data_IF_030997377675
#
_entry.id   IF_030997377675
#
_cell.length_a   1.000
_cell.length_b   1.000
_cell.length_c   1.000
_cell.angle_alpha   90.00
_cell.angle_beta   90.00
_cell.angle_gamma   90.00
#
_symmetry.space_group_name_H-M   'P 1'
#
loop_
_entity.id
_entity.type
_entity.pdbx_description
1 polymer ?
#
# COMPACT_ATOMS: atom_id res chain seq x y z
N UNK A 1 -7.64 -6.69 18.30
CA UNK A 1 -7.93 -7.11 16.76
C UNK A 1 -6.96 -8.53 16.45
N UNK A 2 -7.60 -9.37 15.48
CA UNK A 2 -7.57 -10.84 15.02
C UNK A 2 -6.46 -10.40 13.45
N UNK A 3 -5.86 -11.76 13.21
CA UNK A 3 -5.47 -11.59 12.15
C UNK A 3 -6.58 -11.68 11.21
N UNK A 4 -6.07 -11.15 10.01
CA UNK A 4 -7.39 -10.74 9.01
C UNK A 4 -6.42 -11.05 7.66
N UNK A 5 -7.17 -11.68 6.59
CA UNK A 5 -6.83 -11.85 4.56
C UNK A 5 -7.48 -10.81 4.44
N UNK A 6 -7.05 -10.12 3.35
CA UNK A 6 -7.27 -9.38 2.33
C UNK A 6 -7.39 -10.03 0.65
N UNK A 7 -8.38 -10.11 -0.09
CA UNK A 7 -7.96 -10.58 -1.37
C UNK A 7 -8.58 -9.81 -2.20
N UNK A 8 -7.69 -9.58 -3.10
CA UNK A 8 -7.73 -8.11 -4.48
C UNK A 8 -7.70 -8.94 -5.34
N UNK A 9 -9.11 -8.81 -6.04
CA UNK A 9 -8.98 -9.21 -7.38
C UNK A 9 -9.76 -8.45 -8.65
N UNK A 10 -9.34 -8.78 -9.45
CA UNK A 10 -9.24 -7.71 -10.84
C UNK A 10 -10.66 -8.40 -11.39
N UNK A 11 -11.73 -8.56 -11.79
CA UNK A 11 -13.22 -9.35 -11.61
C UNK A 11 -13.07 -10.28 -10.99
N UNK A 12 -13.28 -11.47 -11.61
CA UNK A 12 -13.09 -13.18 -10.75
C UNK A 12 -11.74 -13.53 -10.97
N UNK A 13 -10.59 -12.63 -11.29
CA UNK A 13 -8.89 -13.20 -11.28
C UNK A 13 -8.75 -13.01 -9.52
N UNK A 14 -8.06 -13.53 -8.99
CA UNK A 14 -7.01 -13.24 -7.96
C UNK A 14 -5.89 -12.81 -8.28
N UNK A 15 -5.50 -11.50 -7.87
CA UNK A 15 -4.21 -10.76 -8.03
C UNK A 15 -3.67 -10.91 -7.40
N UNK A 16 -3.83 -10.68 -5.55
CA UNK A 16 -3.24 -11.13 -4.69
C UNK A 16 -3.76 -11.29 -3.25
N UNK A 17 -3.48 -12.19 -2.13
CA UNK A 17 -3.76 -12.31 -0.97
C UNK A 17 -2.79 -11.71 0.13
N UNK A 18 -3.25 -10.71 0.79
CA UNK A 18 -2.32 -9.96 1.80
C UNK A 18 -3.14 -10.74 3.14
N UNK A 19 -2.01 -11.78 3.88
CA UNK A 19 -2.68 -11.77 5.14
C UNK A 19 -1.41 -11.34 6.34
N UNK A 20 -2.78 -10.32 6.87
CA UNK A 20 -2.51 -9.75 8.06
C UNK A 20 -2.09 -10.67 9.31
N UNK A 21 -1.14 -10.65 9.90
CA UNK A 21 -0.52 -11.47 10.99
C UNK A 21 -0.79 -10.65 12.18
N UNK A 22 -0.94 -10.91 13.08
CA UNK A 22 -0.80 -9.68 14.65
C UNK A 22 0.51 -10.14 15.31
N UNK A 23 0.85 -11.59 15.28
CA UNK A 23 2.05 -12.06 16.03
C UNK A 23 3.52 -12.56 15.19
N UNK A 24 3.36 -12.69 14.14
CA UNK A 24 3.93 -12.97 13.35
C UNK A 24 3.91 -11.99 12.11
N UNK A 25 4.99 -12.09 11.06
CA UNK A 25 5.24 -11.17 10.41
C UNK A 25 4.23 -11.47 8.81
N UNK A 26 3.32 -10.34 8.44
CA UNK A 26 2.14 -9.83 7.52
C UNK A 26 3.39 -10.73 5.76
N UNK A 27 2.65 -11.26 5.70
CA UNK A 27 2.73 -11.92 4.25
C UNK A 27 1.79 -11.51 2.76
N UNK A 28 2.81 -11.36 1.79
CA UNK A 28 1.68 -11.30 0.85
C UNK A 28 2.50 -12.76 0.11
N UNK A 29 0.46 -13.26 -0.81
CA UNK A 29 0.67 -14.20 -2.21
C UNK A 29 0.21 -13.28 -3.24
N UNK A 30 0.86 -13.45 -4.39
CA UNK A 30 1.02 -12.89 -5.72
C UNK A 30 1.60 -13.69 -5.99
N UNK A 31 0.84 -13.83 -7.75
CA UNK A 31 1.91 -14.90 -8.59
C UNK A 31 2.14 -16.52 -8.27
N UNK A 32 1.60 -16.96 -7.23
CA UNK A 32 1.64 -18.02 -6.50
C UNK A 32 2.80 -18.44 -5.74
N UNK A 33 3.11 -17.60 -5.35
CA UNK A 33 4.28 -16.88 -4.42
C UNK A 33 4.21 -16.14 -3.28
N UNK A 34 4.03 -16.82 -1.83
CA UNK A 34 3.94 -16.30 -0.54
C UNK A 34 5.52 -16.00 -0.09
N UNK A 35 5.43 -14.72 0.23
CA UNK A 35 6.36 -13.33 0.56
C UNK A 35 6.22 -12.72 1.74
N UNK A 36 7.35 -12.41 2.41
CA UNK A 36 7.12 -11.82 3.93
C UNK A 36 6.93 -9.85 3.00
N UNK A 37 5.72 -9.20 3.84
CA UNK A 37 5.89 -7.76 2.94
C UNK A 37 6.74 -7.05 3.23
N UNK A 38 7.86 -7.39 4.71
CA UNK A 38 8.50 -6.10 4.80
C UNK A 38 10.15 -6.55 3.68
N UNK A 39 9.97 -7.55 3.15
CA UNK A 39 10.93 -7.96 2.21
C UNK A 39 10.88 -8.03 0.59
N UNK A 40 9.50 -7.68 0.31
CA UNK A 40 8.76 -7.26 -1.34
C UNK A 40 8.78 -5.62 -0.95
N UNK A 41 8.38 -5.05 -0.04
CA UNK A 41 8.01 -3.81 -0.07
C UNK A 41 9.21 -3.06 1.14
N UNK A 42 10.30 -3.21 0.74
CA UNK A 42 10.88 -2.56 2.54
C UNK A 42 10.92 -1.03 2.29
N UNK A 43 11.41 -0.58 3.88
CA UNK A 43 11.67 1.06 3.79
C UNK A 43 13.13 1.33 3.22
N UNK A 44 13.38 2.27 2.36
CA UNK A 44 14.45 3.06 2.03
C UNK A 44 15.25 3.45 3.84
N UNK A 45 14.51 3.96 4.29
CA UNK A 45 15.09 4.81 5.98
C UNK A 45 14.30 3.46 6.32
N UNK A 46 14.59 3.16 7.77
CA UNK A 46 14.10 2.78 9.21
C UNK A 46 12.94 3.63 9.42
N UNK A 47 13.32 4.83 9.68
CA UNK A 47 12.01 5.82 10.26
C UNK A 47 11.11 6.31 9.05
N UNK A 48 10.66 5.84 7.95
CA UNK A 48 10.58 6.69 6.43
C UNK A 48 9.34 5.83 6.89
N UNK A 49 7.72 6.74 6.20
CA UNK A 49 6.65 5.73 5.80
C UNK A 49 6.64 5.18 4.87
N UNK A 50 7.97 6.22 3.55
CA UNK A 50 7.95 5.60 2.06
C UNK A 50 8.41 3.99 1.97
N UNK A 51 8.00 3.56 0.94
CA UNK A 51 8.31 1.94 0.82
C UNK A 51 8.44 2.04 -0.69
N UNK A 52 9.42 1.06 -0.74
CA UNK A 52 9.65 1.32 -2.31
C UNK A 52 9.66 -0.65 -2.58
N UNK A 53 9.07 -0.83 -4.16
CA UNK A 53 8.59 -1.95 -4.69
C UNK A 53 9.56 -1.83 -6.55
N UNK A 54 9.75 -3.79 -6.04
CA UNK A 54 10.60 -3.53 -7.58
C UNK A 54 10.17 -4.59 -8.07
N UNK A 55 9.40 -4.81 -9.39
CA UNK A 55 8.70 -5.59 -9.93
C UNK A 55 9.78 -6.88 -10.72
N UNK A 56 9.19 -8.16 -11.17
CA UNK A 56 10.20 -8.74 -11.73
C UNK A 56 10.96 -8.85 -13.06
N UNK A 57 10.42 -7.72 -13.63
CA UNK A 57 11.27 -7.01 -15.10
C UNK A 57 12.18 -5.55 -14.42
N UNK A 58 12.57 -5.59 -13.06
CA UNK A 58 13.35 -4.72 -12.63
C UNK A 58 13.22 -3.19 -12.63
N UNK A 59 11.34 -2.96 -13.28
CA UNK A 59 10.84 -1.78 -13.20
C UNK A 59 10.72 -1.53 -11.35
N UNK A 60 10.80 0.02 -10.98
CA UNK A 60 10.88 0.25 -9.45
C UNK A 60 10.23 1.38 -9.52
N UNK A 61 8.84 1.68 -8.26
CA UNK A 61 8.14 2.91 -8.20
C UNK A 61 7.97 2.99 -6.68
N UNK A 62 8.22 4.16 -6.03
CA UNK A 62 8.44 4.06 -4.38
C UNK A 62 6.83 4.72 -3.96
N UNK A 63 6.47 4.31 -3.23
CA UNK A 63 5.06 5.29 -2.74
C UNK A 63 5.76 5.99 -1.17
N UNK A 64 4.95 7.13 -1.06
CA UNK A 64 5.14 8.24 -0.07
C UNK A 64 3.93 9.03 0.23
N UNK A 65 4.42 9.53 1.45
CA UNK A 65 3.32 10.65 1.16
C UNK A 65 2.31 9.96 2.61
N UNK A 66 1.26 10.58 3.27
CA UNK A 66 0.77 10.14 4.67
C UNK A 66 -0.90 10.62 4.45
N UNK A 67 -0.65 11.92 3.90
CA UNK A 67 -2.43 12.21 3.88
C UNK A 67 -3.30 12.33 1.99
N UNK A 68 -2.07 12.51 1.42
CA UNK A 68 -2.00 12.53 0.26
C UNK A 68 -0.91 11.82 -0.65
N UNK A 69 -1.05 9.96 -1.22
CA UNK A 69 -0.51 9.10 -0.96
C UNK A 69 -0.17 8.77 -2.30
N UNK A 70 1.07 9.45 -3.06
CA UNK A 70 2.12 8.87 -4.55
C UNK A 70 2.73 8.09 -4.72
N UNK A 71 2.59 7.19 -5.77
CA UNK A 71 3.68 6.07 -6.45
C UNK A 71 4.34 7.03 -7.22
N UNK A 72 5.96 6.33 -7.07
CA UNK A 72 6.73 7.77 -8.23
C UNK A 72 7.36 6.33 -8.65
N UNK A 73 7.87 6.57 -9.89
CA UNK A 73 8.58 5.76 -10.38
C UNK A 73 10.20 5.95 -9.98
N UNK A 74 11.46 5.11 -9.59
CA UNK A 74 11.90 5.66 -8.53
C UNK A 74 13.47 5.81 -9.48
N UNK A 75 13.39 5.71 -10.90
CA UNK A 75 14.82 6.06 -11.95
C UNK A 75 13.94 7.15 -12.54
N UNK A 76 13.19 7.75 -13.22
CA UNK A 76 12.40 9.21 -13.99
C UNK A 76 11.54 10.22 -12.59
N UNK A 77 11.28 9.39 -11.38
CA UNK A 77 10.72 10.84 -10.56
C UNK A 77 9.28 11.10 -10.94
N UNK A 78 8.75 10.59 -12.29
CA UNK A 78 7.56 10.33 -12.60
C UNK A 78 6.16 9.92 -11.86
N UNK A 79 5.49 10.52 -11.90
CA UNK A 79 3.90 9.98 -10.88
C UNK A 79 3.52 9.05 -11.94
N UNK A 80 3.23 7.57 -11.34
CA UNK A 80 2.54 6.81 -11.82
C UNK A 80 1.28 6.19 -11.32
N UNK A 81 0.87 6.71 -9.94
CA UNK A 81 -0.17 6.70 -9.12
C UNK A 81 -0.55 7.77 -7.86
N UNK A 82 -1.75 8.03 -7.86
CA UNK A 82 -2.52 9.13 -7.13
C UNK A 82 -3.01 8.56 -5.93
N UNK A 83 -3.42 8.45 -4.67
CA UNK A 83 -4.12 8.25 -3.93
C UNK A 83 -5.11 9.42 -3.28
N UNK A 84 -6.30 9.48 -3.50
CA UNK A 84 -6.94 10.60 -3.08
C UNK A 84 -7.95 10.00 -2.07
N UNK A 85 -7.37 10.54 -0.80
CA UNK A 85 -7.96 9.85 0.44
C UNK A 85 -9.23 10.64 0.53
N UNK A 86 -10.51 10.23 0.80
CA UNK A 86 -11.95 11.15 0.98
C UNK A 86 -12.08 10.90 2.49
N UNK A 87 -11.72 11.63 3.50
CA UNK A 87 -11.99 11.58 4.93
C UNK A 87 -13.17 12.02 5.32
N UNK A 88 -14.00 12.54 4.55
CA UNK A 88 -15.49 13.23 4.46
C UNK A 88 -16.70 12.01 4.22
N UNK A 89 -16.13 11.06 3.48
CA UNK A 89 -16.69 9.92 2.48
C UNK A 89 -18.30 10.00 3.59
N UNK A 90 -18.39 9.74 5.00
CA UNK A 90 -19.73 9.34 5.14
C UNK A 90 -19.98 11.01 5.25
N UNK A 91 -20.04 12.60 5.15
CA UNK A 91 -20.42 13.40 4.71
C UNK A 91 -21.06 13.64 2.90
N UNK A 92 -20.28 13.15 2.21
CA UNK A 92 -20.37 13.86 0.98
C UNK A 92 -20.46 12.29 -0.09
N UNK A 93 -20.43 11.43 0.74
CA UNK A 93 -20.73 10.11 -0.12
C UNK A 93 -19.63 9.80 -1.35
N UNK A 94 -18.52 10.32 -1.60
CA UNK A 94 -17.67 10.24 -2.57
C UNK A 94 -16.24 9.23 -2.00
N UNK A 95 -16.31 7.93 -2.80
CA UNK A 95 -15.34 7.43 -2.34
C UNK A 95 -13.75 7.73 -2.48
N UNK A 96 -13.21 6.88 -1.75
CA UNK A 96 -11.55 7.51 -2.22
C UNK A 96 -11.18 7.13 -3.68
N UNK A 97 -10.30 7.34 -4.03
CA UNK A 97 -9.96 6.97 -5.80
C UNK A 97 -8.21 6.87 -5.89
N UNK A 98 -7.95 5.55 -6.06
CA UNK A 98 -6.92 5.82 -6.48
C UNK A 98 -6.20 5.30 -8.15
N UNK A 99 -5.81 6.86 -8.38
CA UNK A 99 -5.72 7.19 -10.36
C UNK A 99 -4.54 6.57 -10.81
N UNK A 100 -4.45 5.73 -11.62
CA UNK A 100 -3.33 5.48 -12.29
C UNK A 100 -3.16 5.97 -13.27
N UNK A 101 -1.73 6.67 -14.05
CA UNK A 101 -0.96 6.76 -15.36
C UNK A 101 -2.25 5.97 -16.18
N UNK A 102 -2.50 6.88 -17.39
CA UNK A 102 -2.67 5.96 -18.41
C UNK A 102 -1.88 5.24 -19.46
N UNK A 103 -2.23 4.25 -20.37
CA UNK A 103 -0.95 3.55 -20.69
C UNK A 103 -0.64 2.63 -19.88
N UNK A 104 -0.48 2.30 -18.69
CA UNK A 104 -0.01 1.49 -17.49
C UNK A 104 -0.12 0.22 -17.70
N UNK A 105 1.12 -0.63 -18.04
CA UNK A 105 0.57 -2.18 -18.15
C UNK A 105 -0.51 -2.96 -17.16
N UNK A 106 -1.45 -3.88 -17.42
CA UNK A 106 -2.04 -4.83 -16.25
C UNK A 106 -1.17 -5.01 -15.39
N UNK A 107 -0.05 -5.88 -15.42
CA UNK A 107 0.83 -6.32 -14.71
C UNK A 107 1.40 -4.84 -13.41
N UNK A 108 1.31 -3.72 -13.70
CA UNK A 108 1.99 -2.52 -13.40
C UNK A 108 0.84 -2.24 -12.61
N UNK A 109 -0.18 -2.06 -13.59
CA UNK A 109 -1.95 -1.99 -12.29
C UNK A 109 -1.76 -2.85 -11.19
N UNK A 110 -2.09 -3.85 -11.13
CA UNK A 110 -1.93 -4.28 -10.53
C UNK A 110 -0.98 -4.93 -9.20
N UNK A 111 0.20 -4.41 -9.40
CA UNK A 111 1.54 -4.32 -8.99
C UNK A 111 1.37 -2.80 -7.68
N UNK A 112 0.86 -1.70 -8.62
CA UNK A 112 -0.07 -0.47 -8.17
C UNK A 112 -0.68 -1.09 -7.09
N UNK A 113 -1.98 -1.59 -7.33
CA UNK A 113 -2.93 -1.04 -6.37
C UNK A 113 -2.66 -2.84 -5.25
N UNK A 114 -1.86 -3.91 -5.31
CA UNK A 114 -1.72 -4.54 -4.49
C UNK A 114 -0.82 -3.67 -3.58
N UNK A 115 0.22 -3.01 -3.63
CA UNK A 115 1.50 -2.43 -3.07
C UNK A 115 0.82 -1.02 -2.21
N UNK A 116 -0.58 -0.78 -3.16
CA UNK A 116 -1.25 0.77 -2.53
C UNK A 116 -2.16 0.25 -0.91
N UNK A 117 -2.70 -0.77 -1.60
CA UNK A 117 -3.46 -1.73 -0.16
C UNK A 117 -2.46 -1.85 1.00
N UNK A 118 -1.36 -2.26 0.88
CA UNK A 118 -0.73 -2.54 1.34
C UNK A 118 0.09 -0.98 2.47
N UNK A 119 0.70 -0.58 1.60
CA UNK A 119 0.67 1.33 1.74
C UNK A 119 -0.02 1.97 2.68
N UNK A 120 -1.42 1.76 2.38
CA UNK A 120 -2.37 2.58 2.85
C UNK A 120 -2.78 2.10 4.51
N UNK A 121 -2.96 0.76 4.16
CA UNK A 121 -3.18 0.22 5.74
C UNK A 121 -1.91 0.52 6.86
N UNK A 122 -0.69 0.25 6.22
CA UNK A 122 0.61 0.65 7.11
C UNK A 122 0.82 2.33 7.71
N UNK A 123 0.03 3.36 6.70
CA UNK A 123 0.03 4.65 6.85
C UNK A 123 -1.06 4.81 7.68
N UNK A 124 -2.16 4.48 7.96
CA UNK A 124 -3.60 4.41 8.64
C UNK A 124 -3.26 3.91 10.20
N UNK A 125 -1.88 2.80 9.81
CA UNK A 125 -1.77 1.79 11.66
C UNK A 125 -0.95 3.11 12.16
N UNK A 126 -0.30 3.35 11.84
CA UNK A 126 1.00 4.78 11.90
C UNK A 126 0.41 5.54 12.63
N UNK A 127 -0.63 5.74 11.68
CA UNK A 127 -1.54 7.06 12.25
C UNK A 127 -2.00 6.95 13.70
N UNK A 128 -2.96 5.45 13.64
CA UNK A 128 -3.13 5.37 15.18
C UNK A 128 -2.36 5.37 16.45
N UNK A 129 -1.57 4.82 16.15
CA UNK A 129 -0.58 4.37 17.01
C UNK A 129 0.29 5.59 17.97
N UNK A 130 0.11 6.99 16.35
CA UNK A 130 0.46 8.10 17.43
C UNK A 130 -0.67 8.93 17.89
N UNK A 131 -1.66 9.07 17.59
CA UNK A 131 -2.91 9.11 18.71
C UNK A 131 -3.37 8.72 19.83
N UNK A 132 -2.32 7.25 19.95
CA UNK A 132 -2.47 6.66 21.54
C UNK A 132 -1.01 7.04 22.32
N UNK A 133 -0.16 7.67 21.82
CA UNK A 133 1.07 7.81 22.18
C UNK A 133 0.99 9.49 23.13
N UNK A 134 -0.38 10.17 22.50
CA UNK A 134 -0.16 11.46 23.31
C UNK A 134 -1.39 11.55 23.85
N UNK A 135 -1.78 10.33 24.25
CA UNK A 135 -2.91 9.78 25.34
C UNK A 135 -2.38 9.57 27.27
N UNK A 136 -1.33 9.64 27.59
CA UNK A 136 -0.72 9.20 28.26
C UNK A 136 -0.04 10.68 29.19
N UNK A 137 -0.59 11.28 29.67
CA UNK A 137 -0.16 12.00 30.62
C UNK A 137 -0.64 11.71 31.82
N UNK A 138 -0.03 12.02 33.03
CA UNK A 138 0.07 12.33 34.13
C UNK A 138 -1.56 13.25 35.02
#
# INVERSE_FOLDING_TARGET
MGNSDVTIMRGEEIVAVIHWRWVERSTLTMNGRTTKIGEVFPRPKKMSLSREYTMPDGYKFRWKGMYKVYAVNSETGINVATYYQNPLYLVNKKKSTLDIAEGTSTELTDALVVTWAIYEKKVRDWRRSRWHAHGGGP
#
